data_IF_486746975597
#
_entry.id   IF_486746975597
#
_cell.length_a   1.000
_cell.length_b   1.000
_cell.length_c   1.000
_cell.angle_alpha   90.00
_cell.angle_beta   90.00
_cell.angle_gamma   90.00
#
_symmetry.space_group_name_H-M   'P 1'
#
loop_
_entity.id
_entity.type
_entity.pdbx_description
1 polymer ?
#
# COMPACT_ATOMS: atom_id res chain seq x y z
N UNK A 1 28.39 0.54 -4.64
CA UNK A 1 27.61 1.76 -4.59
C UNK A 1 26.31 1.36 -4.87
N UNK A 2 26.12 0.74 -3.90
CA UNK A 2 24.23 0.08 -3.73
C UNK A 2 23.11 1.18 -4.57
N UNK A 3 23.06 0.45 -5.69
CA UNK A 3 21.57 0.85 -5.90
C UNK A 3 20.68 1.62 -5.06
N UNK A 4 20.41 2.90 -4.90
CA UNK A 4 19.43 3.57 -3.94
C UNK A 4 18.20 3.07 -4.13
N UNK A 5 17.74 1.88 -3.45
CA UNK A 5 16.23 0.89 -3.52
C UNK A 5 15.28 2.35 -3.27
N UNK A 6 14.29 1.67 -4.64
CA UNK A 6 13.31 2.30 -5.12
C UNK A 6 12.04 1.95 -3.72
N UNK A 7 11.64 2.84 -3.52
CA UNK A 7 10.89 2.99 -1.97
C UNK A 7 9.73 1.50 -1.81
N UNK A 8 9.69 1.24 -3.23
CA UNK A 8 8.02 -0.07 -3.05
C UNK A 8 8.97 -1.28 -3.64
N UNK A 9 10.61 -1.14 -4.68
CA UNK A 9 10.99 -2.26 -5.09
C UNK A 9 11.17 -3.62 -4.54
N UNK A 10 11.60 -3.83 -2.50
CA UNK A 10 11.51 -4.76 -1.89
C UNK A 10 10.27 -5.94 -1.81
N UNK A 11 9.35 -4.50 -1.36
CA UNK A 11 7.73 -4.51 -1.20
C UNK A 11 7.35 -5.27 -2.49
N UNK A 12 7.24 -5.10 -3.89
CA UNK A 12 6.76 -5.46 -4.93
C UNK A 12 7.25 -6.92 -5.15
N UNK A 13 8.19 -6.90 -4.69
CA UNK A 13 9.79 -8.11 -4.68
C UNK A 13 9.25 -9.52 -3.84
N UNK A 14 8.46 -8.97 -2.43
CA UNK A 14 8.29 -10.09 -1.89
C UNK A 14 6.98 -10.10 -1.14
N UNK A 15 6.00 -9.35 -1.67
CA UNK A 15 4.42 -9.12 -1.29
C UNK A 15 3.57 -8.83 -2.69
N UNK A 16 2.40 -9.12 -2.33
CA UNK A 16 1.70 -9.23 -3.64
C UNK A 16 1.01 -7.94 -3.03
N UNK A 17 0.34 -7.40 -4.61
CA UNK A 17 0.04 -5.79 -4.17
C UNK A 17 -1.59 -6.29 -4.34
N UNK A 18 -2.64 -5.74 -3.47
CA UNK A 18 -4.19 -5.83 -3.58
C UNK A 18 -4.75 -4.52 -3.52
N UNK A 19 -5.97 -4.46 -3.85
CA UNK A 19 -6.98 -3.00 -3.40
C UNK A 19 -8.00 -3.82 -2.14
N UNK A 20 -8.16 -3.38 -1.12
CA UNK A 20 -8.89 -3.89 -0.03
C UNK A 20 -9.67 -2.79 0.39
N UNK A 21 -11.13 -2.90 1.25
CA UNK A 21 -11.78 -2.61 1.60
C UNK A 21 -11.79 -2.35 2.78
N UNK A 22 -11.52 -2.23 3.78
CA UNK A 22 -11.57 -2.81 5.32
C UNK A 22 -12.66 -2.80 6.47
N UNK A 23 -13.45 -3.78 6.63
CA UNK A 23 -14.18 -3.73 7.63
C UNK A 23 -14.46 -3.44 9.06
N UNK A 24 -13.15 -4.07 9.64
CA UNK A 24 -13.35 -4.21 11.62
C UNK A 24 -11.74 -4.49 11.64
N UNK A 25 -11.58 -4.47 12.92
CA UNK A 25 -10.22 -5.21 13.66
C UNK A 25 -11.01 -5.63 14.69
N UNK A 26 -10.73 -7.31 14.63
CA UNK A 26 -11.39 -8.19 15.61
C UNK A 26 -10.34 -8.48 16.32
N UNK A 27 -9.17 -8.05 16.41
CA UNK A 27 -7.98 -8.24 17.77
C UNK A 27 -7.11 -7.24 17.19
N UNK A 28 -6.10 -7.36 18.29
CA UNK A 28 -5.00 -6.47 18.53
C UNK A 28 -4.16 -6.73 16.66
N UNK A 29 -3.90 -5.84 15.70
CA UNK A 29 -3.42 -5.86 14.83
C UNK A 29 -3.81 -6.66 13.62
N UNK A 30 -5.15 -7.40 14.26
CA UNK A 30 -5.70 -8.23 12.93
C UNK A 30 -6.89 -7.56 12.45
N UNK A 31 -7.04 -7.28 11.24
CA UNK A 31 -7.95 -6.53 10.46
C UNK A 31 -9.13 -7.26 9.57
N UNK A 32 -9.88 -7.74 9.23
CA UNK A 32 -10.77 -8.05 8.21
C UNK A 32 -10.88 -7.13 7.09
N UNK A 33 -10.55 -7.27 5.86
CA UNK A 33 -11.09 -6.63 4.39
C UNK A 33 -11.51 -7.43 3.28
N UNK A 34 -12.08 -6.58 2.68
CA UNK A 34 -12.83 -7.62 1.39
C UNK A 34 -11.84 -6.64 -0.05
N UNK A 35 -11.44 -8.21 -0.37
CA UNK A 35 -10.44 -7.68 -2.00
C UNK A 35 -11.20 -7.24 -2.81
N UNK A 36 -11.05 -5.96 -3.26
CA UNK A 36 -11.78 -5.73 -4.08
C UNK A 36 -11.13 -5.77 -5.38
N UNK A 37 -9.56 -5.76 -5.46
CA UNK A 37 -9.08 -5.63 -6.50
C UNK A 37 -7.74 -6.52 -6.00
N UNK A 38 -7.20 -7.40 -7.30
CA UNK A 38 -5.88 -7.93 -7.32
C UNK A 38 -4.71 -7.43 -8.45
N UNK A 39 -3.44 -6.83 -7.57
CA UNK A 39 -2.51 -6.11 -9.14
C UNK A 39 -1.90 -7.52 -9.34
N UNK A 40 -1.45 -8.05 -8.01
CA UNK A 40 -0.20 -9.33 -8.38
C UNK A 40 -0.53 -10.21 -7.74
N UNK A 41 -0.37 -11.82 -8.28
CA UNK A 41 -0.36 -12.99 -7.32
C UNK A 41 0.90 -13.62 -7.45
N UNK A 42 1.10 -15.09 -6.89
CA UNK A 42 2.06 -16.03 -6.84
C UNK A 42 2.63 -15.92 -6.14
N UNK A 43 2.71 -14.97 -4.69
CA UNK A 43 3.98 -14.96 -3.88
C UNK A 43 2.76 -15.48 -2.32
N UNK A 44 1.39 -14.94 -2.35
CA UNK A 44 0.16 -15.34 -1.36
C UNK A 44 -1.26 -15.05 -1.21
N UNK A 45 -1.16 -14.27 -2.14
CA UNK A 45 -3.05 -13.91 -2.72
C UNK A 45 -2.85 -14.58 -4.48
N UNK A 46 -4.07 -15.09 -4.06
CA UNK A 46 -4.70 -15.88 -5.51
C UNK A 46 -6.22 -15.88 -5.68
N UNK A 47 -5.92 -15.22 -7.17
CA UNK A 47 -7.26 -14.96 -7.87
C UNK A 47 -8.08 -15.33 -7.02
N UNK A 48 -8.57 -16.17 -7.27
CA UNK A 48 -9.91 -17.39 -6.13
C UNK A 48 -10.11 -16.08 -4.64
N UNK A 49 -9.38 -15.20 -4.42
CA UNK A 49 -9.81 -14.51 -3.15
C UNK A 49 -10.45 -13.04 -3.89
N UNK A 50 -10.65 -12.84 -4.57
CA UNK A 50 -10.94 -11.72 -5.25
C UNK A 50 -12.76 -11.38 -5.01
N UNK A 51 -12.87 -10.57 -4.06
CA UNK A 51 -14.29 -10.44 -3.61
C UNK A 51 -14.05 -11.21 -2.31
N UNK A 52 -13.89 -11.81 -1.73
CA UNK A 52 -13.59 -12.66 -0.46
C UNK A 52 -13.22 -11.70 0.62
N UNK A 53 -13.72 -11.73 1.74
CA UNK A 53 -13.18 -11.40 3.14
C UNK A 53 -11.83 -11.60 3.80
N UNK A 54 -10.75 -11.37 3.46
CA UNK A 54 -9.85 -11.83 4.34
C UNK A 54 -9.21 -11.35 5.39
N UNK A 55 -8.39 -12.54 6.48
CA UNK A 55 -8.41 -11.62 7.56
C UNK A 55 -6.38 -11.39 7.40
N UNK A 56 -6.28 -10.46 8.11
CA UNK A 56 -4.45 -10.05 7.90
C UNK A 56 -4.17 -9.08 9.09
N UNK A 57 -2.77 -9.84 9.72
CA UNK A 57 -1.99 -8.86 10.32
C UNK A 57 -1.48 -7.32 10.05
N UNK A 58 -1.89 -6.86 10.70
CA UNK A 58 -1.06 -5.59 10.11
C UNK A 58 0.09 -4.74 10.74
N UNK A 59 0.99 -4.49 9.57
CA UNK A 59 2.19 -3.83 10.20
C UNK A 59 2.63 -3.52 11.88
N UNK A 60 3.63 -3.71 12.53
CA UNK A 60 3.05 -3.08 13.93
C UNK A 60 3.33 -1.66 14.20
N UNK A 61 1.98 -1.08 14.85
CA UNK A 61 1.99 0.64 15.02
C UNK A 61 2.88 1.00 15.57
N UNK A 62 4.25 0.73 15.80
CA UNK A 62 5.42 1.48 16.24
C UNK A 62 6.10 2.72 14.81
N UNK A 63 6.73 3.31 15.98
CA UNK A 63 7.81 4.03 14.74
C UNK A 63 7.93 5.18 13.67
N UNK A 64 5.93 5.55 13.28
CA UNK A 64 4.95 6.07 12.92
C UNK A 64 4.64 5.36 11.54
N UNK A 65 4.42 4.19 12.05
CA UNK A 65 3.68 3.38 11.25
C UNK A 65 1.98 3.86 11.90
N UNK A 66 0.92 4.10 10.53
CA UNK A 66 -0.46 4.32 11.18
C UNK A 66 -1.10 3.12 10.75
N UNK A 67 -1.91 2.18 11.79
CA UNK A 67 -2.92 1.08 11.45
C UNK A 67 -3.79 1.53 10.18
N UNK A 68 -4.35 0.56 9.62
CA UNK A 68 -5.41 0.96 8.96
C UNK A 68 -6.99 1.12 9.48
N UNK A 69 -8.30 1.56 9.21
CA UNK A 69 -9.16 1.82 10.14
C UNK A 69 -10.64 1.08 9.80
N UNK A 70 -11.11 0.46 10.10
CA UNK A 70 -12.89 0.40 10.02
C UNK A 70 -13.15 1.62 8.71
N UNK A 71 -13.97 0.93 7.16
CA UNK A 71 -14.55 2.10 6.32
C UNK A 71 -13.21 2.24 5.80
N UNK A 72 -11.59 2.20 5.84
CA UNK A 72 -10.94 2.83 4.96
C UNK A 72 -11.03 1.52 3.53
N UNK A 73 -10.41 2.30 2.46
CA UNK A 73 -10.13 1.41 1.10
C UNK A 73 -8.79 2.13 1.12
N UNK A 74 -7.80 0.95 0.75
CA UNK A 74 -6.64 1.22 0.44
C UNK A 74 -5.47 0.11 -0.81
N UNK A 75 -4.68 0.82 -0.91
CA UNK A 75 -3.90 -0.30 -1.72
C UNK A 75 -3.01 -0.81 -0.75
N UNK A 76 -2.46 -2.35 -0.64
CA UNK A 76 -2.02 -3.25 0.45
C UNK A 76 -0.74 -4.20 -0.41
N UNK A 77 0.12 -4.49 0.51
CA UNK A 77 1.12 -4.78 0.18
C UNK A 77 1.22 -6.52 1.11
N UNK A 78 0.22 -7.77 0.86
CA UNK A 78 0.42 -8.52 1.66
C UNK A 78 1.32 -9.93 1.66
N UNK A 79 1.78 -10.63 2.15
CA UNK A 79 2.09 -11.94 2.49
C UNK A 79 1.66 -12.75 3.16
N UNK A 80 1.51 -14.33 2.57
CA UNK A 80 1.61 -15.36 3.65
C UNK A 80 2.97 -15.62 4.50
N UNK A 81 2.19 -15.63 5.82
CA UNK A 81 3.62 -16.19 7.02
C UNK A 81 3.08 -16.49 8.06
N UNK A 82 3.46 -17.77 8.44
CA UNK A 82 3.22 -18.97 9.29
C UNK A 82 1.50 -18.96 9.33
N UNK A 83 0.90 -19.50 7.79
CA UNK A 83 -0.41 -19.28 7.61
C UNK A 83 -1.64 -18.39 7.92
N UNK A 84 -0.70 -17.21 8.32
CA UNK A 84 -1.81 -16.03 8.51
C UNK A 84 -1.60 -14.75 7.17
N UNK A 85 -2.26 -13.93 6.69
CA UNK A 85 -1.78 -13.05 5.63
C UNK A 85 -1.27 -11.87 6.35
N UNK A 86 -0.11 -11.02 6.14
CA UNK A 86 0.44 -10.13 6.99
C UNK A 86 1.01 -8.94 5.77
N UNK A 87 0.26 -7.81 6.62
CA UNK A 87 0.95 -6.38 5.47
C UNK A 87 2.73 -6.40 5.51
N UNK A 88 3.13 -5.66 4.30
CA UNK A 88 4.53 -5.35 4.85
C UNK A 88 4.78 -4.91 6.06
N UNK A 89 5.17 -5.20 6.60
CA UNK A 89 5.73 -3.93 8.10
C UNK A 89 6.25 -2.95 7.92
N UNK A 90 6.41 -2.00 7.17
CA UNK A 90 6.75 -0.94 7.06
C UNK A 90 5.96 0.21 6.09
N UNK A 91 5.08 0.58 6.39
CA UNK A 91 4.44 1.44 5.41
C UNK A 91 3.45 0.68 4.20
N UNK A 92 3.19 -0.47 4.76
CA UNK A 92 3.06 -1.55 3.51
C UNK A 92 1.51 -1.37 2.85
N UNK A 93 0.72 -0.45 3.50
CA UNK A 93 -0.43 -0.07 2.69
C UNK A 93 -0.36 1.45 2.47
N UNK A 94 -1.15 2.10 1.57
CA UNK A 94 -1.86 3.58 1.19
C UNK A 94 -3.24 3.88 0.93
N UNK A 95 -3.46 4.63 1.59
CA UNK A 95 -5.25 4.48 1.95
C UNK A 95 -5.44 5.43 0.72
N UNK A 96 -6.98 5.10 0.28
CA UNK A 96 -7.37 5.62 -1.05
C UNK A 96 -8.46 6.96 -0.14
N UNK A 97 -8.16 8.30 -1.08
CA UNK A 97 -8.72 9.29 -0.29
C UNK A 97 -9.79 10.04 -2.12
N UNK A 98 -10.60 10.42 -1.91
CA UNK A 98 -11.51 10.90 -2.81
C UNK A 98 -11.55 12.63 -2.21
N UNK A 99 -10.69 13.18 -3.13
CA UNK A 99 -10.64 15.35 -3.06
C UNK A 99 -10.83 15.31 -3.91
N UNK A 100 -11.68 16.90 -4.12
CA UNK A 100 -12.03 17.55 -5.42
C UNK A 100 -12.52 16.45 -6.52
N UNK A 101 -13.25 15.62 -6.43
CA UNK A 101 -13.22 14.56 -7.68
C UNK A 101 -12.69 13.67 -8.09
N UNK A 102 -11.39 13.90 -7.47
CA UNK A 102 -10.21 13.32 -7.67
C UNK A 102 -9.71 12.30 -6.58
N UNK A 103 -9.37 10.96 -6.96
CA UNK A 103 -8.47 10.05 -5.94
C UNK A 103 -7.19 9.50 -5.76
N UNK A 104 -6.67 9.88 -4.84
CA UNK A 104 -5.12 9.88 -4.61
C UNK A 104 -5.15 8.92 -3.17
N UNK A 105 -3.60 8.91 -3.16
CA UNK A 105 -3.08 7.52 -2.42
C UNK A 105 -2.40 8.81 -0.87
N UNK A 106 -3.23 8.72 0.21
CA UNK A 106 -2.27 8.87 1.36
C UNK A 106 -1.30 8.35 1.54
N UNK A 107 -0.21 8.54 2.01
CA UNK A 107 1.27 7.68 2.58
C UNK A 107 1.14 8.64 3.63
N UNK A 108 1.73 7.66 5.05
CA UNK A 108 2.35 8.60 5.94
C UNK A 108 4.03 9.05 5.69
N UNK A 109 4.63 9.41 4.82
CA UNK A 109 5.28 9.68 4.29
C UNK A 109 6.16 11.35 4.09
N UNK A 110 6.02 12.08 5.64
CA UNK A 110 6.07 14.13 4.87
C UNK A 110 6.94 14.19 3.55
N UNK A 111 6.81 15.26 2.74
CA UNK A 111 7.82 15.58 2.22
C UNK A 111 8.35 14.92 0.84
N UNK A 112 7.58 13.47 0.47
CA UNK A 112 7.96 12.13 0.31
C UNK A 112 8.26 12.68 -1.69
N UNK A 113 7.98 13.81 -2.46
CA UNK A 113 8.23 14.24 -3.66
C UNK A 113 9.84 15.29 -3.47
N UNK A 114 10.07 15.01 -2.40
CA UNK A 114 11.98 15.39 -2.08
C UNK A 114 12.70 14.23 -1.88
N UNK A 115 12.06 13.05 -1.74
CA UNK A 115 12.42 11.62 -1.43
C UNK A 115 13.63 10.85 -3.46
N UNK A 116 15.10 10.97 -3.11
CA UNK A 116 15.80 10.55 -4.25
C UNK A 116 15.19 9.31 -4.91
N UNK A 117 14.50 8.18 -4.17
CA UNK A 117 13.91 7.03 -4.40
C UNK A 117 12.99 6.62 -5.23
N UNK A 118 12.16 8.20 -5.82
CA UNK A 118 10.91 8.02 -6.38
C UNK A 118 11.08 8.34 -8.12
N UNK A 119 10.52 8.00 -9.04
CA UNK A 119 10.34 8.50 -10.39
C UNK A 119 9.74 10.03 -10.42
N UNK A 120 10.03 10.61 -11.34
CA UNK A 120 9.76 12.31 -11.22
C UNK A 120 8.48 12.73 -11.55
N UNK A 121 7.68 11.76 -12.17
CA UNK A 121 6.25 11.66 -12.75
C UNK A 121 5.38 11.55 -11.20
N UNK A 122 6.15 10.64 -10.39
CA UNK A 122 5.61 10.19 -8.95
C UNK A 122 5.97 11.77 -8.14
N UNK A 123 6.94 12.22 -8.37
CA UNK A 123 7.24 13.34 -7.27
C UNK A 123 6.47 14.65 -7.72
N UNK A 124 6.39 14.61 -8.68
CA UNK A 124 5.21 15.65 -9.78
C UNK A 124 3.52 15.20 -9.57
N UNK A 125 3.21 14.18 -9.17
CA UNK A 125 2.09 13.95 -8.82
C UNK A 125 1.50 13.85 -7.21
N UNK A 126 2.86 14.26 -6.79
CA UNK A 126 2.72 14.15 -5.05
C UNK A 126 2.69 15.24 -4.29
N UNK A 127 1.69 15.47 -3.54
CA UNK A 127 1.53 17.25 -2.29
C UNK A 127 1.15 16.52 -1.00
N UNK A 128 1.79 17.70 -0.29
CA UNK A 128 1.03 17.95 1.03
C UNK A 128 -0.04 17.62 1.54
N UNK A 129 -0.16 16.28 2.10
CA UNK A 129 -1.63 16.35 2.80
C UNK A 129 -2.14 17.86 3.26
N UNK A 130 -3.56 17.49 2.79
CA UNK A 130 -4.06 19.03 3.53
C UNK A 130 -4.31 19.75 4.94
N UNK A 131 -4.48 18.32 5.66
CA UNK A 131 -4.72 18.10 7.14
C UNK A 131 -3.81 17.70 8.23
N UNK A 132 -3.21 16.60 7.29
CA UNK A 132 -1.74 15.89 7.82
C UNK A 132 -0.68 15.97 8.06
N UNK A 133 -0.12 16.58 8.87
CA UNK A 133 0.96 16.83 8.24
C UNK A 133 2.75 16.41 8.44
N UNK A 134 1.82 14.91 9.00
CA UNK A 134 3.37 13.93 8.91
C UNK A 134 2.53 13.18 7.29
N UNK A 135 1.45 13.69 6.41
CA UNK A 135 1.61 12.67 5.08
C UNK A 135 1.39 13.24 3.89
N UNK A 136 1.84 12.61 2.77
CA UNK A 136 1.92 13.18 1.42
C UNK A 136 0.15 12.50 0.79
N UNK A 137 0.03 13.12 0.20
CA UNK A 137 -0.67 12.31 -1.00
C UNK A 137 -0.65 12.27 -2.48
N UNK A 138 -0.87 11.62 -2.97
CA UNK A 138 -0.06 11.04 -4.84
C UNK A 138 -1.29 11.18 -5.55
N UNK A 139 -1.47 11.46 -6.70
CA UNK A 139 -2.61 10.78 -7.67
C UNK A 139 -2.78 9.44 -7.98
N UNK A 140 -4.23 8.57 -7.35
CA UNK A 140 -3.81 7.49 -7.56
C UNK A 140 -3.37 6.60 -8.78
N UNK A 141 -3.78 7.24 -10.33
CA UNK A 141 -3.52 6.59 -11.41
C UNK A 141 -2.05 6.72 -11.60
N UNK A 142 -1.47 7.69 -11.27
CA UNK A 142 0.27 7.74 -11.09
C UNK A 142 0.99 6.80 -10.52
N UNK A 143 0.18 6.44 -8.89
CA UNK A 143 0.68 5.57 -8.35
C UNK A 143 0.49 4.23 -8.23
N UNK A 144 -0.66 4.06 -8.88
CA UNK A 144 -0.78 2.66 -9.91
C UNK A 144 -0.23 2.40 -10.66
N UNK A 145 0.15 3.42 -11.66
CA UNK A 145 0.71 3.02 -12.77
C UNK A 145 2.59 2.08 -12.64
N UNK A 146 3.15 3.65 -11.85
CA UNK A 146 4.58 2.99 -11.29
C UNK A 146 4.42 1.96 -10.39
N UNK A 147 3.65 1.42 -9.14
CA UNK A 147 3.25 -0.02 -8.86
C UNK A 147 3.75 -1.22 -9.88
N UNK A 148 2.45 -0.73 -10.82
CA UNK A 148 2.07 -1.99 -12.09
C UNK A 148 3.78 -2.02 -12.61
N UNK A 149 4.14 -0.95 -13.01
CA UNK A 149 5.58 -1.20 -13.76
C UNK A 149 6.39 -1.37 -12.59
N UNK A 150 6.29 -1.95 -11.56
CA UNK A 150 7.36 -2.44 -10.33
C UNK A 150 7.46 -3.76 -10.35
N UNK A 151 5.83 -3.97 -10.44
CA UNK A 151 5.15 -5.41 -10.66
C UNK A 151 5.76 -6.10 -11.96
N UNK A 152 5.71 -5.59 -12.53
CA UNK A 152 5.86 -6.48 -14.39
C UNK A 152 7.62 -6.42 -14.38
N UNK A 153 8.60 -5.57 -13.62
CA UNK A 153 10.08 -5.81 -13.66
C UNK A 153 10.06 -7.09 -12.56
N UNK A 154 9.92 -7.17 -11.31
CA UNK A 154 9.88 -7.71 -10.71
C UNK A 154 9.49 -9.56 -10.80
N UNK A 155 8.38 -9.62 -11.88
CA UNK A 155 8.37 -11.12 -12.38
C UNK A 155 9.28 -11.70 -13.41
N UNK A 156 10.17 -11.07 -13.53
CA UNK A 156 11.16 -11.30 -15.02
C UNK A 156 12.27 -11.87 -14.46
#
# INVERSE_FOLDING_TARGET
MTEKGNLYAVAVETFDLVLVSVIDSPGPQIFRAKVERIYSSGKSITPDRLGEVIEFCGGPPTWGNVPLQAGECALMFVRVQAGMLHEYPWRGHMVLEDMDGESYARLHIPELWLRDDLPGAVKAATRPHPTMRNASIVRLGVLEHYLMDLIGKSAR
#
